data_IF_886177076875
#
_entry.id   IF_886177076875
#
_cell.length_a   1.000
_cell.length_b   1.000
_cell.length_c   1.000
_cell.angle_alpha   90.00
_cell.angle_beta   90.00
_cell.angle_gamma   90.00
#
_symmetry.space_group_name_H-M   'P 1'
#
loop_
_entity.id
_entity.type
_entity.pdbx_description
1 polymer ?
#
# COMPACT_ATOMS: atom_id res chain seq x y z
N UNK A 1 25.68 22.55 5.47
CA UNK A 1 24.79 21.44 5.23
C UNK A 1 24.00 22.05 4.88
N UNK A 2 23.94 21.49 2.96
CA UNK A 2 22.93 22.02 1.96
C UNK A 2 21.57 21.43 2.55
N UNK A 3 20.35 21.57 2.50
CA UNK A 3 19.21 21.11 3.05
C UNK A 3 18.84 20.39 1.15
N UNK A 4 19.09 19.22 1.05
CA UNK A 4 18.72 19.07 0.00
C UNK A 4 17.14 19.01 -0.52
N UNK A 5 16.70 19.47 -2.27
CA UNK A 5 15.86 19.57 -2.93
C UNK A 5 14.77 18.91 -2.38
N UNK A 6 13.12 19.20 -2.26
CA UNK A 6 12.41 18.87 -2.05
C UNK A 6 12.19 17.71 -3.35
N UNK A 7 11.98 16.36 -2.73
CA UNK A 7 11.30 15.25 -3.83
C UNK A 7 10.03 15.25 -4.40
N UNK A 8 10.23 15.36 -5.89
CA UNK A 8 8.74 15.71 -6.42
C UNK A 8 8.22 13.96 -6.87
N UNK A 9 8.39 13.06 -6.28
CA UNK A 9 7.67 11.93 -6.98
C UNK A 9 7.90 10.66 -5.56
N UNK A 10 6.63 10.10 -5.51
CA UNK A 10 7.09 9.07 -4.85
C UNK A 10 7.25 7.78 -5.69
N UNK A 11 8.31 6.97 -5.40
CA UNK A 11 8.28 5.74 -6.45
C UNK A 11 7.46 4.54 -5.69
N UNK A 12 7.18 3.51 -6.81
CA UNK A 12 6.39 2.57 -6.68
C UNK A 12 7.43 1.71 -5.66
N UNK A 13 6.51 0.50 -5.51
CA UNK A 13 6.41 -0.58 -4.35
C UNK A 13 8.00 -1.37 -5.62
N UNK A 14 7.62 -1.72 -6.67
CA UNK A 14 8.95 -2.22 -7.51
C UNK A 14 10.49 -2.08 -7.51
N UNK A 15 10.50 -0.59 -6.66
CA UNK A 15 12.06 -0.18 -6.63
C UNK A 15 12.22 -0.77 -5.72
N UNK A 16 11.90 -0.87 -4.36
CA UNK A 16 11.91 -2.17 -3.28
C UNK A 16 12.83 -3.20 -2.90
N UNK A 17 13.87 -3.50 -2.13
CA UNK A 17 13.67 -5.08 -2.29
C UNK A 17 13.24 -6.20 -1.68
N UNK A 18 11.97 -5.03 -0.97
CA UNK A 18 10.98 -6.06 -0.57
C UNK A 18 10.14 -6.10 -1.23
N UNK A 19 10.22 -5.74 -2.43
CA UNK A 19 8.92 -5.97 -3.81
C UNK A 19 8.80 -7.43 -3.86
N UNK A 20 9.98 -8.70 -3.83
CA UNK A 20 9.76 -9.97 -4.23
C UNK A 20 8.30 -10.59 -3.11
N UNK A 21 8.70 -10.02 -2.11
CA UNK A 21 8.05 -10.16 -0.75
C UNK A 21 6.33 -10.03 -0.76
N UNK A 22 6.25 -8.50 -1.18
CA UNK A 22 4.51 -8.74 -1.37
C UNK A 22 4.06 -9.61 -2.64
N UNK A 23 4.93 -9.83 -4.24
CA UNK A 23 4.71 -10.35 -4.69
C UNK A 23 4.75 -12.19 -4.14
N UNK A 24 5.15 -12.58 -3.58
CA UNK A 24 5.06 -14.04 -3.05
C UNK A 24 3.67 -14.04 -2.05
N UNK A 25 3.68 -12.62 -1.15
CA UNK A 25 2.21 -12.73 -0.42
C UNK A 25 0.91 -12.29 -1.19
N UNK A 26 1.25 -12.09 -2.59
CA UNK A 26 -0.30 -11.47 -3.67
C UNK A 26 -0.40 -12.86 -4.83
N UNK A 27 0.52 -13.63 -5.10
CA UNK A 27 0.20 -14.22 -6.22
C UNK A 27 -1.10 -15.60 -5.81
N UNK A 28 -0.59 -15.91 -4.91
CA UNK A 28 -1.91 -17.18 -4.27
C UNK A 28 -3.35 -16.12 -4.25
N UNK A 29 -3.09 -15.22 -4.13
CA UNK A 29 -4.29 -14.67 -3.83
C UNK A 29 -5.04 -14.10 -5.32
N UNK A 30 -4.26 -14.00 -6.50
CA UNK A 30 -4.25 -13.93 -7.76
C UNK A 30 -4.64 -15.42 -8.45
N UNK A 31 -4.16 -16.14 -7.92
CA UNK A 31 -5.18 -17.44 -8.38
C UNK A 31 -5.70 -18.56 -8.25
N UNK A 32 -6.24 -18.25 -7.12
CA UNK A 32 -7.14 -18.80 -6.36
C UNK A 32 -8.49 -18.76 -7.00
N UNK A 33 -9.46 -19.94 -7.35
CA UNK A 33 -10.57 -19.46 -7.78
C UNK A 33 -12.13 -18.68 -6.45
N UNK A 34 -11.64 -18.74 -5.42
CA UNK A 34 -12.33 -18.06 -4.36
C UNK A 34 -11.20 -18.39 -2.90
N UNK A 35 -10.69 -16.96 -2.67
CA UNK A 35 -10.20 -16.16 -1.60
C UNK A 35 -11.15 -16.30 -0.18
N UNK A 36 -10.71 -17.09 0.75
CA UNK A 36 -11.58 -16.97 2.29
C UNK A 36 -11.48 -16.03 2.77
N UNK A 37 -12.64 -15.20 3.63
CA UNK A 37 -11.80 -14.35 4.67
C UNK A 37 -10.68 -14.03 5.43
N UNK A 38 -10.74 -15.40 6.09
CA UNK A 38 -8.94 -15.41 6.81
C UNK A 38 -8.05 -15.41 5.80
N UNK A 39 -8.08 -16.03 4.85
CA UNK A 39 -6.76 -16.15 3.45
C UNK A 39 -6.12 -14.61 3.04
N UNK A 40 -7.73 -13.71 3.05
CA UNK A 40 -7.66 -12.53 2.89
C UNK A 40 -6.67 -11.68 3.82
N UNK A 41 -7.10 -12.25 5.24
CA UNK A 41 -6.80 -11.28 6.71
C UNK A 41 -5.11 -12.21 6.78
N UNK A 42 -4.92 -13.16 6.53
CA UNK A 42 -3.57 -13.50 6.95
C UNK A 42 -2.47 -13.15 5.60
N UNK A 43 -2.93 -12.60 4.26
CA UNK A 43 -2.16 -11.79 2.92
C UNK A 43 -1.83 -10.46 3.64
N UNK A 44 -3.22 -9.92 4.09
CA UNK A 44 -2.81 -8.62 4.71
C UNK A 44 -2.16 -8.19 5.94
N UNK A 45 -2.49 -9.35 7.03
CA UNK A 45 -1.44 -8.98 8.06
C UNK A 45 0.11 -9.57 7.60
N UNK A 46 0.85 -9.98 6.35
CA UNK A 46 1.59 -10.37 6.48
C UNK A 46 2.44 -9.50 6.08
N UNK A 47 1.96 -8.59 4.40
CA UNK A 47 2.16 -7.60 3.85
C UNK A 47 2.31 -6.15 5.38
N UNK A 48 1.12 -6.03 6.46
CA UNK A 48 1.47 -5.24 7.32
C UNK A 48 3.01 -5.85 8.00
N UNK A 49 3.29 -6.89 8.36
CA UNK A 49 4.22 -7.26 9.08
C UNK A 49 5.65 -6.89 7.95
N UNK A 50 5.63 -6.81 6.72
CA UNK A 50 6.81 -6.52 5.99
C UNK A 50 7.25 -5.07 6.33
N UNK A 51 6.54 -4.34 5.72
CA UNK A 51 6.42 -3.02 5.80
C UNK A 51 6.90 -2.49 7.53
N UNK A 52 6.33 -2.53 8.78
CA UNK A 52 6.45 -2.81 9.77
C UNK A 52 7.52 -3.28 10.58
N UNK A 53 8.29 -4.10 9.90
CA UNK A 53 10.03 -4.63 10.30
C UNK A 53 10.83 -3.96 9.70
N UNK A 54 10.83 -3.33 8.81
CA UNK A 54 11.18 -2.29 8.45
C UNK A 54 11.41 -0.88 8.66
N UNK A 55 10.16 -0.30 9.16
CA UNK A 55 9.74 0.87 9.75
C UNK A 55 10.42 0.47 11.05
N UNK A 56 10.70 -1.09 11.57
CA UNK A 56 11.30 -1.31 12.71
C UNK A 56 12.59 -0.90 12.62
N UNK A 57 13.47 -1.60 11.89
CA UNK A 57 14.80 -1.29 11.24
C UNK A 57 15.26 -0.06 10.95
N UNK A 58 14.11 1.01 10.40
CA UNK A 58 14.31 2.32 9.95
C UNK A 58 14.45 3.20 11.64
N UNK A 59 13.58 2.80 12.24
CA UNK A 59 13.77 3.67 14.06
C UNK A 59 15.12 3.19 14.69
N UNK A 60 16.36 2.70 14.00
CA UNK A 60 17.15 2.64 14.71
C UNK A 60 17.89 3.75 14.54
N UNK A 61 17.52 4.45 13.39
CA UNK A 61 18.09 5.59 12.27
C UNK A 61 17.36 7.08 12.77
N UNK A 62 16.35 6.81 13.79
CA UNK A 62 15.66 8.33 14.09
C UNK A 62 14.41 8.41 13.64
N UNK A 63 13.67 7.87 12.86
CA UNK A 63 12.12 8.27 11.84
C UNK A 63 11.24 7.12 12.59
N UNK A 64 9.85 8.48 12.66
CA UNK A 64 8.58 8.16 13.64
C UNK A 64 8.02 7.22 13.69
N UNK A 65 7.88 6.97 15.07
CA UNK A 65 6.85 5.90 16.02
C UNK A 65 5.62 5.76 15.08
N UNK A 66 5.46 4.55 14.19
CA UNK A 66 3.52 3.73 14.38
C UNK A 66 3.51 3.61 15.78
N UNK A 67 2.54 5.15 16.82
CA UNK A 67 1.83 4.38 17.87
C UNK A 67 1.97 3.13 18.33
N UNK A 68 1.94 2.98 19.50
CA UNK A 68 1.20 1.56 20.52
C UNK A 68 0.13 1.84 20.13
N UNK A 69 -1.32 2.72 20.02
CA UNK A 69 -2.08 2.74 19.67
C UNK A 69 -2.67 2.40 17.44
N UNK A 70 -1.80 2.84 17.07
CA UNK A 70 -1.70 2.43 15.45
C UNK A 70 -1.46 1.20 15.45
N UNK A 71 -0.67 0.55 15.93
CA UNK A 71 -0.25 -0.79 16.09
C UNK A 71 -1.76 -1.73 16.44
N UNK A 72 -1.81 -2.04 17.69
CA UNK A 72 -3.47 -2.29 18.06
C UNK A 72 -4.89 -1.62 17.27
N UNK A 73 -4.58 -0.54 16.61
CA UNK A 73 -5.95 -0.65 15.72
C UNK A 73 -5.68 -1.57 14.37
N UNK A 74 -4.26 -1.84 14.13
CA UNK A 74 -4.09 -2.26 12.87
C UNK A 74 -5.03 -4.14 12.97
N UNK A 75 -4.28 -4.31 14.31
CA UNK A 75 -4.52 -5.37 14.86
C UNK A 75 -5.82 -6.28 15.29
N UNK A 76 -6.60 -4.94 15.53
CA UNK A 76 -8.41 -4.99 15.54
C UNK A 76 -8.90 -5.15 14.27
N UNK A 77 -8.51 -4.18 13.32
CA UNK A 77 -8.96 -4.56 12.08
C UNK A 77 -9.57 -5.89 11.45
N UNK A 78 -8.02 -6.24 11.53
CA UNK A 78 -7.72 -7.86 10.73
C UNK A 78 -8.04 -8.81 10.98
N UNK A 79 -8.03 -8.80 12.99
CA UNK A 79 -8.70 -9.52 13.72
C UNK A 79 -10.25 -9.89 13.35
N UNK A 80 -11.09 -8.10 13.16
CA UNK A 80 -12.93 -7.98 12.90
C UNK A 80 -12.89 -8.70 11.35
N UNK A 81 -12.00 -8.93 9.78
CA UNK A 81 -11.91 -8.25 9.04
C UNK A 81 -12.98 -9.85 8.27
N UNK A 82 -12.34 -11.00 8.76
CA UNK A 82 -13.26 -12.57 8.74
C UNK A 82 -14.76 -11.94 9.28
N UNK A 83 -14.59 -11.73 10.11
CA UNK A 83 -16.22 -11.66 10.64
C UNK A 83 -17.09 -10.40 10.20
N UNK A 84 -16.74 -9.40 9.39
CA UNK A 84 -16.94 -8.34 9.08
C UNK A 84 -17.70 -8.99 7.30
N UNK A 85 -16.34 -9.57 6.76
CA UNK A 85 -16.94 -10.11 5.47
C UNK A 85 -17.96 -11.32 5.70
N UNK A 86 -17.63 -12.26 6.85
CA UNK A 86 -18.89 -13.06 6.76
C UNK A 86 -20.54 -12.78 6.93
N UNK A 87 -20.95 -11.22 7.03
CA UNK A 87 -22.00 -10.49 7.24
C UNK A 87 -22.36 -10.63 5.64
N UNK A 88 -21.69 -10.40 5.07
CA UNK A 88 -22.17 -10.05 3.06
C UNK A 88 -22.87 -11.17 3.22
N UNK A 89 -23.95 -10.28 2.32
CA UNK A 89 -24.72 -11.80 1.11
C UNK A 89 -23.85 -12.62 0.82
N UNK A 90 -24.20 -13.98 0.25
CA UNK A 90 -23.63 -14.97 0.30
C UNK A 90 -22.89 -14.24 -1.57
N UNK A 91 -23.89 -14.03 -2.02
CA UNK A 91 -23.71 -13.30 -3.50
C UNK A 91 -22.92 -12.43 -3.44
N UNK A 92 -22.48 -10.86 -2.79
CA UNK A 92 -22.06 -10.03 -2.38
C UNK A 92 -20.24 -10.17 -2.10
N UNK A 93 -20.65 -11.80 -1.21
CA UNK A 93 -19.40 -11.89 -0.57
C UNK A 93 -18.35 -12.52 -1.95
N UNK A 94 -19.04 -13.52 -2.20
CA UNK A 94 -18.71 -14.16 -3.57
C UNK A 94 -18.07 -13.56 -4.36
N UNK A 95 -18.64 -12.43 -5.28
CA UNK A 95 -18.18 -11.46 -5.90
C UNK A 95 -16.79 -10.93 -5.76
N UNK A 96 -17.02 -10.43 -4.13
CA UNK A 96 -15.69 -9.53 -3.93
C UNK A 96 -14.45 -10.24 -3.71
N UNK A 97 -14.53 -11.94 -2.97
CA UNK A 97 -13.47 -12.36 -2.70
C UNK A 97 -13.36 -13.43 -3.93
N UNK A 98 -14.18 -13.53 -4.65
CA UNK A 98 -13.35 -14.80 -5.81
C UNK A 98 -13.69 -13.66 -7.14
N UNK A 99 -13.58 -12.52 -7.12
CA UNK A 99 -13.37 -11.92 -8.46
C UNK A 99 -12.57 -10.03 -8.15
N UNK A 100 -13.15 -9.73 -7.17
CA UNK A 100 -12.81 -8.24 -6.72
C UNK A 100 -11.50 -8.39 -6.33
N UNK A 101 -11.25 -8.97 -5.12
CA UNK A 101 -10.32 -8.83 -4.60
C UNK A 101 -8.70 -9.46 -5.34
N UNK A 102 -8.72 -10.90 -6.34
CA UNK A 102 -7.60 -10.98 -7.26
C UNK A 102 -7.51 -10.35 -8.15
N UNK A 103 -8.44 -9.52 -8.78
CA UNK A 103 -8.25 -8.89 -9.49
C UNK A 103 -7.82 -7.57 -9.21
N UNK A 104 -7.74 -6.81 -7.79
CA UNK A 104 -7.48 -6.22 -6.97
C UNK A 104 -5.77 -6.08 -7.04
N UNK A 105 -5.32 -7.55 -6.93
CA UNK A 105 -4.38 -8.44 -6.42
C UNK A 105 -3.07 -8.26 -7.56
N UNK A 106 -3.68 -8.40 -9.01
CA UNK A 106 -3.30 -8.67 -9.76
C UNK A 106 -2.68 -7.27 -10.74
N UNK A 107 -3.55 -6.16 -10.52
CA UNK A 107 -3.04 -4.79 -10.71
C UNK A 107 -2.00 -4.21 -9.79
N UNK A 108 -2.07 -4.83 -8.52
CA UNK A 108 -0.71 -4.53 -7.67
C UNK A 108 0.36 -5.21 -8.09
N UNK A 109 0.32 -6.49 -8.48
CA UNK A 109 1.46 -6.91 -9.16
C UNK A 109 2.42 -6.66 -10.54
N UNK A 110 1.25 -5.89 -11.24
CA UNK A 110 1.56 -5.41 -12.45
C UNK A 110 1.50 -3.84 -12.84
N UNK A 111 1.66 -3.52 -11.30
CA UNK A 111 1.25 -2.11 -10.92
C UNK A 111 2.92 -1.24 -12.06
N UNK A 112 3.48 -1.71 -12.37
CA UNK A 112 4.47 -0.71 -13.16
C UNK A 112 3.99 -0.92 -14.46
N UNK A 113 3.50 -2.36 -15.08
CA UNK A 113 3.24 -2.17 -16.40
C UNK A 113 1.77 -1.58 -16.57
N UNK A 114 1.04 -0.82 -15.40
CA UNK A 114 -0.20 -0.93 -15.55
C UNK A 114 0.04 1.15 -15.42
N UNK A 115 1.39 1.66 -14.76
CA UNK A 115 1.41 2.85 -14.35
C UNK A 115 2.45 3.21 -15.61
N UNK A 116 2.94 2.60 -16.43
CA UNK A 116 4.25 2.56 -17.28
C UNK A 116 5.31 3.46 -16.46
N UNK A 117 5.63 3.81 -15.55
CA UNK A 117 6.67 4.24 -14.81
C UNK A 117 6.76 3.89 -13.42
N UNK A 118 8.32 4.26 -13.05
CA UNK A 118 8.59 3.30 -11.38
C UNK A 118 8.03 4.55 -10.57
N UNK A 119 7.61 5.58 -10.72
CA UNK A 119 7.55 6.99 -10.28
C UNK A 119 6.00 7.64 -10.17
N UNK A 120 5.46 8.40 -9.60
CA UNK A 120 4.62 9.12 -9.49
C UNK A 120 4.44 10.83 -8.83
N UNK A 121 4.10 11.29 -9.89
CA UNK A 121 4.29 12.44 -9.10
C UNK A 121 3.58 13.32 -7.77
N UNK A 122 4.31 14.82 -6.78
CA UNK A 122 3.93 14.52 -5.96
C UNK A 122 3.06 16.10 -6.92
N UNK A 123 1.74 16.49 -5.89
CA UNK A 123 1.52 17.56 -5.61
C UNK A 123 1.22 18.35 -4.36
N UNK A 124 2.27 19.00 -4.32
CA UNK A 124 2.90 19.86 -3.19
C UNK A 124 2.60 20.96 -2.99
N UNK A 125 2.16 21.95 -2.26
CA UNK A 125 2.03 23.16 -2.10
C UNK A 125 3.53 24.03 -1.73
N UNK A 126 3.94 24.80 -2.75
CA UNK A 126 5.34 25.94 -2.67
C UNK A 126 4.76 26.24 -1.48
N UNK A 127 5.68 26.89 -0.71
CA UNK A 127 5.45 28.29 0.23
C UNK A 127 5.70 29.46 -0.86
N UNK A 128 4.89 30.54 -1.77
CA UNK A 128 5.36 31.41 -1.81
C UNK A 128 5.00 31.24 -3.42
N UNK A 129 3.87 30.79 -3.82
CA UNK A 129 3.37 30.98 -5.44
C UNK A 129 4.10 30.28 -5.96
N UNK A 130 3.19 28.82 -6.73
CA UNK A 130 4.08 27.79 -7.43
C UNK A 130 3.26 27.65 -8.85
N UNK A 131 3.70 27.25 -9.62
CA UNK A 131 3.16 26.72 -11.01
C UNK A 131 1.96 25.60 -10.72
N UNK A 132 0.97 25.97 -11.22
CA UNK A 132 -0.21 24.92 -11.63
C UNK A 132 0.09 23.50 -12.01
N UNK A 133 0.59 22.37 -10.88
CA UNK A 133 0.83 20.84 -11.27
C UNK A 133 -0.23 20.51 -11.43
N UNK A 134 -0.83 19.38 -12.91
CA UNK A 134 -1.77 18.62 -12.70
C UNK A 134 -1.12 17.52 -12.68
N UNK A 135 -1.73 16.46 -12.24
CA UNK A 135 -1.52 14.86 -12.46
C UNK A 135 -2.42 14.39 -12.64
N UNK A 136 -2.70 13.55 -13.80
CA UNK A 136 -3.70 12.80 -14.41
C UNK A 136 -3.24 11.23 -14.23
N UNK A 137 -4.23 10.33 -14.08
CA UNK A 137 -4.41 9.09 -13.99
C UNK A 137 -6.00 8.73 -15.29
N UNK A 138 -5.58 7.81 -15.81
CA UNK A 138 -6.67 6.93 -16.28
C UNK A 138 -7.35 6.06 -15.15
N UNK A 139 -8.51 5.75 -15.46
CA UNK A 139 -9.11 5.16 -14.00
C UNK A 139 -8.58 3.99 -13.91
N UNK A 140 -7.91 3.04 -14.80
CA UNK A 140 -7.38 1.43 -14.46
C UNK A 140 -6.04 2.09 -13.74
N UNK A 141 -5.30 3.04 -13.66
CA UNK A 141 -4.55 3.44 -13.16
C UNK A 141 -4.77 3.86 -11.95
N UNK A 142 -5.71 4.56 -11.70
CA UNK A 142 -5.91 5.16 -10.33
C UNK A 142 -6.41 4.20 -9.13
N UNK A 143 -7.29 3.05 -10.11
CA UNK A 143 -7.84 1.92 -9.50
C UNK A 143 -6.49 0.98 -8.74
N UNK A 144 -5.43 1.13 -9.86
CA UNK A 144 -4.28 0.03 -9.39
C UNK A 144 -3.50 0.56 -7.82
N UNK A 145 -3.38 2.07 -8.46
CA UNK A 145 -2.77 3.05 -7.09
C UNK A 145 -3.79 2.59 -5.65
N UNK A 146 -5.58 2.56 -5.95
CA UNK A 146 -6.10 2.15 -5.12
C UNK A 146 -6.28 0.63 -4.78
N UNK A 147 -5.87 -0.64 -5.31
CA UNK A 147 -5.46 -1.58 -5.49
C UNK A 147 -3.83 -1.35 -3.95
N UNK A 148 -3.00 -0.91 -4.07
CA UNK A 148 -2.01 -0.94 -3.39
C UNK A 148 -2.24 -0.40 -1.75
N UNK A 149 -3.27 0.44 -2.36
CA UNK A 149 -3.79 1.49 -0.71
C UNK A 149 -4.75 0.13 0.11
N UNK A 150 -5.18 -0.66 -0.55
CA UNK A 150 -6.42 -1.65 -0.24
C UNK A 150 -5.39 -3.06 0.60
N UNK A 151 -4.19 -3.42 -0.24
CA UNK A 151 -3.66 -4.13 0.60
C UNK A 151 -2.32 -3.85 1.25
N UNK A 152 -2.45 -2.47 1.74
CA UNK A 152 -1.28 -1.87 2.66
C UNK A 152 0.14 -1.98 1.74
N UNK A 153 0.14 -2.19 0.52
CA UNK A 153 1.48 -2.24 -0.14
C UNK A 153 2.10 -0.76 0.22
N UNK A 154 3.23 -0.15 0.38
CA UNK A 154 3.60 1.03 0.96
C UNK A 154 4.59 1.71 -0.81
N UNK A 155 3.73 2.60 -1.06
CA UNK A 155 5.09 3.54 -2.03
C UNK A 155 6.11 3.87 -1.07
N UNK A 156 7.03 4.68 -1.73
CA UNK A 156 8.17 4.83 -1.05
C UNK A 156 8.49 6.70 -0.99
N UNK A 157 8.92 7.29 -0.54
CA UNK A 157 9.59 8.42 -0.62
C UNK A 157 11.17 8.65 -1.15
N UNK A 158 11.07 9.46 -2.08
CA UNK A 158 12.74 9.52 -2.70
C UNK A 158 13.38 9.76 -1.22
N UNK A 159 14.31 8.73 -0.59
CA UNK A 159 15.05 9.31 0.31
C UNK A 159 16.80 9.17 -0.56
N UNK A 160 17.19 10.94 -0.24
CA UNK A 160 18.39 11.52 -0.34
C UNK A 160 19.38 10.07 -1.24
N UNK A 161 19.48 10.08 -2.35
CA UNK A 161 20.03 9.34 -3.46
C UNK A 161 19.88 7.94 -3.73
N UNK A 162 19.15 7.46 -4.65
CA UNK A 162 19.41 6.15 -5.31
C UNK A 162 19.36 4.84 -4.82
N UNK A 163 19.18 4.52 -3.61
CA UNK A 163 19.68 3.05 -2.67
C UNK A 163 17.69 2.56 -2.91
N UNK A 164 16.77 2.64 -3.25
CA UNK A 164 15.87 2.02 -3.27
C UNK A 164 15.09 1.50 -1.25
N UNK A 165 16.01 2.44 -0.58
CA UNK A 165 15.34 3.05 0.70
C UNK A 165 14.54 3.59 1.28
N UNK A 166 13.77 4.13 0.53
CA UNK A 166 12.66 5.11 0.88
C UNK A 166 11.69 4.71 1.91
N UNK A 167 11.86 5.83 2.54
CA UNK A 167 10.70 5.61 3.57
C UNK A 167 9.26 5.08 3.05
N UNK A 168 9.02 3.97 4.05
CA UNK A 168 7.43 3.68 3.45
C UNK A 168 6.37 4.96 3.85
N UNK A 169 5.93 5.05 2.50
CA UNK A 169 4.60 6.44 2.80
C UNK A 169 2.98 5.42 3.16
N UNK A 170 2.91 4.85 4.48
CA UNK A 170 1.88 3.97 5.15
C UNK A 170 0.66 5.09 4.74
N UNK A 171 0.59 6.06 4.34
CA UNK A 171 -0.50 6.87 4.86
C UNK A 171 -1.82 6.66 4.04
N UNK A 172 -1.64 5.24 3.07
CA UNK A 172 -2.45 5.45 2.33
C UNK A 172 -3.45 3.95 2.61
N UNK A 173 -2.73 3.37 3.77
CA UNK A 173 -3.39 2.23 3.95
C UNK A 173 -4.88 2.00 4.02
N UNK A 174 -5.93 1.32 3.44
CA UNK A 174 -7.32 0.94 3.90
C UNK A 174 -7.55 0.84 5.50
N UNK A 175 -6.34 0.27 6.21
CA UNK A 175 -6.63 -0.41 7.41
C UNK A 175 -7.23 0.89 8.37
N UNK A 176 -5.52 1.71 7.86
CA UNK A 176 -6.14 3.05 8.89
C UNK A 176 -7.26 3.78 8.72
N UNK A 177 -7.96 3.62 7.26
CA UNK A 177 -9.22 4.92 6.86
C UNK A 177 -10.13 4.32 7.59
N UNK A 178 -10.30 3.19 7.80
CA UNK A 178 -11.10 1.95 9.10
C UNK A 178 -11.54 2.67 10.28
N UNK A 179 -10.40 2.95 10.61
CA UNK A 179 -10.10 3.53 11.93
C UNK A 179 -10.50 5.11 12.09
N UNK A 180 -10.18 5.69 11.43
CA UNK A 180 -10.46 7.17 11.03
C UNK A 180 -11.88 7.56 11.12
N UNK A 181 -13.05 6.68 10.62
CA UNK A 181 -14.41 6.76 10.93
C UNK A 181 -15.04 6.39 11.86
#
# INVERSE_FOLDING_TARGET
MARLPYSEYLYLPTTSSDWSVFEEILKPVCSQRSTTPDQLRDALERIAEVYTRRDRAARWRGGGRLSVFEKRLYHRFYKDLPRMLWKLPVKERAAFLGTAVPEMARRVIEIEAVMGTKTVGLLRKRRGGGEDHSVSFTPYQASALLSLAFFGVPMYWSDDGCSGRGRPSVRFNFAKFYHDR
#
